data_IF_796424574631
#
_entry.id   IF_796424574631
#
_cell.length_a   1.000
_cell.length_b   1.000
_cell.length_c   1.000
_cell.angle_alpha   90.00
_cell.angle_beta   90.00
_cell.angle_gamma   90.00
#
_symmetry.space_group_name_H-M   'P 1'
#
loop_
_entity.id
_entity.type
_entity.pdbx_description
1 polymer ?
#
# COMPACT_ATOMS: atom_id res chain seq x y z
N UNK A 1 6.08 14.67 -40.90
CA UNK A 1 7.65 13.95 -40.50
C UNK A 1 7.34 13.02 -39.16
N UNK A 2 7.42 11.70 -39.80
CA UNK A 2 7.34 11.07 -38.66
C UNK A 2 8.59 10.64 -37.48
N UNK A 3 8.63 10.62 -36.29
CA UNK A 3 9.61 10.63 -36.01
C UNK A 3 10.19 9.30 -35.91
N UNK A 4 11.62 8.58 -35.94
CA UNK A 4 12.42 7.79 -36.12
C UNK A 4 12.26 6.88 -35.55
N UNK A 5 12.81 5.29 -35.20
CA UNK A 5 12.11 4.69 -34.11
C UNK A 5 13.74 4.47 -32.81
N UNK A 6 14.56 5.54 -33.36
CA UNK A 6 15.69 5.75 -32.41
C UNK A 6 14.89 7.35 -31.65
N UNK A 7 13.57 7.72 -31.92
CA UNK A 7 13.10 8.91 -30.71
C UNK A 7 12.03 7.99 -29.73
N UNK A 8 12.25 6.66 -30.00
CA UNK A 8 11.36 5.90 -28.95
C UNK A 8 12.01 5.21 -27.82
N UNK A 9 13.57 5.01 -28.86
CA UNK A 9 14.67 4.47 -27.57
C UNK A 9 15.08 5.10 -27.04
N UNK A 10 15.17 6.41 -26.93
CA UNK A 10 15.32 7.65 -25.82
C UNK A 10 14.17 7.22 -24.29
N UNK A 11 13.05 6.45 -24.55
CA UNK A 11 12.73 6.41 -23.38
C UNK A 11 13.19 5.57 -22.35
N UNK A 12 13.80 6.35 -21.53
CA UNK A 12 14.65 6.11 -20.31
C UNK A 12 13.52 4.99 -19.52
N UNK A 13 14.27 4.02 -19.33
CA UNK A 13 13.31 3.16 -18.17
C UNK A 13 13.50 3.45 -17.09
N UNK A 14 13.96 4.78 -16.89
CA UNK A 14 14.34 5.51 -15.41
C UNK A 14 13.00 5.78 -15.25
N UNK A 15 12.16 6.43 -16.27
CA UNK A 15 10.70 7.04 -16.53
C UNK A 15 9.52 6.30 -16.00
N UNK A 16 9.70 5.11 -15.84
CA UNK A 16 8.71 3.80 -15.43
C UNK A 16 8.24 4.96 -14.11
N UNK A 17 7.39 5.08 -13.90
CA UNK A 17 6.68 5.96 -12.56
C UNK A 17 6.51 4.99 -11.62
N UNK A 18 7.21 4.57 -10.50
CA UNK A 18 7.52 4.10 -9.73
C UNK A 18 5.83 3.77 -9.00
N UNK A 19 5.33 2.78 -8.61
CA UNK A 19 3.87 2.59 -8.42
C UNK A 19 3.47 1.99 -7.38
N UNK A 20 4.59 3.13 -6.09
CA UNK A 20 4.46 2.41 -5.05
C UNK A 20 3.38 2.99 -3.77
N UNK A 21 3.54 2.68 -2.83
CA UNK A 21 2.70 3.16 -1.58
C UNK A 21 3.78 2.91 -0.18
N UNK A 22 3.95 4.29 0.59
CA UNK A 22 4.34 3.85 1.75
C UNK A 22 3.83 3.41 2.80
N UNK A 23 4.46 1.88 3.35
CA UNK A 23 3.77 1.26 4.34
C UNK A 23 3.67 1.34 5.72
N UNK A 24 3.26 1.66 6.82
CA UNK A 24 3.14 1.33 8.26
C UNK A 24 2.40 0.43 8.61
N UNK A 25 2.52 -0.04 9.46
CA UNK A 25 2.01 -0.90 10.33
C UNK A 25 2.24 -0.97 12.11
N UNK A 26 1.73 -0.44 12.77
CA UNK A 26 1.99 -0.30 14.30
C UNK A 26 1.44 -0.92 15.34
N UNK A 27 1.66 -0.82 16.16
CA UNK A 27 1.06 -1.04 17.47
C UNK A 27 1.71 0.55 18.48
N UNK A 28 0.90 -0.07 19.81
CA UNK A 28 1.17 1.20 20.51
C UNK A 28 2.81 1.20 20.91
N UNK A 29 3.23 -0.28 20.97
CA UNK A 29 4.72 -0.40 21.68
C UNK A 29 5.78 -0.56 20.64
N UNK A 30 5.32 -1.00 19.26
CA UNK A 30 6.29 -1.18 18.27
C UNK A 30 5.51 -0.98 16.79
N UNK A 31 6.53 -0.81 15.85
CA UNK A 31 6.19 -1.01 14.40
C UNK A 31 6.19 -1.99 14.20
N UNK A 32 5.50 -2.70 12.99
CA UNK A 32 5.45 -3.89 13.00
C UNK A 32 6.26 -4.14 11.22
N UNK A 33 5.64 -2.88 10.58
CA UNK A 33 6.36 -3.05 9.43
C UNK A 33 6.62 -1.79 9.19
N UNK A 34 7.15 -1.10 8.30
CA UNK A 34 7.74 0.04 7.62
C UNK A 34 8.41 -0.26 5.91
N UNK A 35 7.83 -0.04 5.55
CA UNK A 35 8.45 0.32 3.73
C UNK A 35 7.66 0.51 2.78
N UNK A 36 8.40 0.64 1.72
CA UNK A 36 7.42 0.73 0.23
C UNK A 36 6.70 -0.37 -0.33
N UNK A 37 5.65 -0.51 -0.59
CA UNK A 37 4.97 -1.47 -1.03
C UNK A 37 4.34 -1.49 -2.54
N UNK A 38 4.18 -2.67 -3.23
CA UNK A 38 3.34 -2.15 -4.63
C UNK A 38 1.78 -1.91 -4.10
N UNK A 39 1.16 -2.76 -2.95
CA UNK A 39 -0.10 -2.78 -2.37
C UNK A 39 -0.91 -3.07 -1.30
N UNK A 40 -1.86 -2.63 -0.29
CA UNK A 40 -2.46 -3.19 0.89
C UNK A 40 -3.44 -3.55 0.56
N UNK A 41 -3.91 -4.70 0.85
CA UNK A 41 -4.90 -4.75 1.02
C UNK A 41 -5.85 -5.04 2.42
N UNK A 42 -7.10 -5.12 2.93
CA UNK A 42 -7.36 -5.54 3.67
C UNK A 42 -9.46 -5.67 3.73
N UNK A 43 -9.80 -5.95 5.10
CA UNK A 43 -11.35 -5.60 5.06
C UNK A 43 -12.02 -4.94 5.63
N UNK A 44 -13.07 -4.25 5.88
CA UNK A 44 -14.15 -3.48 6.54
C UNK A 44 -15.13 -3.76 6.48
N UNK A 45 -16.28 -3.33 7.23
CA UNK A 45 -17.44 -3.85 7.85
C UNK A 45 -18.56 -3.72 6.27
N UNK A 46 -18.08 -3.30 4.96
CA UNK A 46 -18.64 -3.19 3.65
C UNK A 46 -18.19 -4.23 3.12
N UNK A 47 -16.40 -4.58 3.23
CA UNK A 47 -16.06 -5.76 2.32
C UNK A 47 -14.49 -5.94 2.26
N UNK A 48 -13.99 -6.57 0.97
CA UNK A 48 -12.47 -5.85 1.33
C UNK A 48 -12.16 -5.57 0.23
N UNK A 49 -10.41 -4.48 0.24
CA UNK A 49 -11.04 -3.17 -0.56
C UNK A 49 -8.96 -3.10 -0.56
N UNK A 50 -8.57 -2.71 -1.52
CA UNK A 50 -7.34 -2.68 -2.16
C UNK A 50 -6.73 -1.17 -1.90
N UNK A 51 -5.36 -1.14 -1.80
CA UNK A 51 -4.78 0.30 -1.56
C UNK A 51 -3.95 0.31 -2.39
N UNK A 52 -3.59 0.68 -3.87
CA UNK A 52 -2.72 1.13 -4.68
C UNK A 52 -2.28 1.93 -4.94
N UNK A 53 -0.91 2.44 -5.82
CA UNK A 53 -0.52 3.68 -6.02
C UNK A 53 -1.69 5.26 -6.52
N UNK A 54 -1.99 6.30 -5.59
CA UNK A 54 -2.53 7.69 -5.70
C UNK A 54 -4.24 7.11 -5.63
N UNK A 55 -4.13 6.26 -4.86
CA UNK A 55 -5.57 5.51 -4.30
C UNK A 55 -6.13 6.91 -3.50
N UNK A 56 -7.71 7.30 -3.48
CA UNK A 56 -8.01 8.37 -2.64
C UNK A 56 -7.88 8.09 -0.87
N UNK A 57 -8.00 9.58 -0.41
CA UNK A 57 -7.60 9.81 1.00
C UNK A 57 -9.15 9.12 1.75
N UNK A 58 -8.77 8.14 2.51
CA UNK A 58 -9.99 8.14 3.73
C UNK A 58 -8.96 7.43 4.59
N UNK A 59 -9.96 7.08 5.73
CA UNK A 59 -9.87 6.62 7.31
C UNK A 59 -10.88 5.42 7.14
N UNK A 60 -10.68 4.44 7.57
CA UNK A 60 -11.85 2.75 7.59
C UNK A 60 -11.16 2.31 9.08
N UNK A 61 -12.30 1.88 9.42
CA UNK A 61 -11.65 0.51 10.57
C UNK A 61 -11.66 -0.60 9.79
N UNK A 62 -10.72 -1.75 10.16
CA UNK A 62 -10.42 -2.87 9.46
C UNK A 62 -9.98 -4.14 10.25
N UNK A 63 -10.78 -5.28 9.52
CA UNK A 63 -11.00 -6.28 10.65
C UNK A 63 -9.75 -7.55 9.52
N UNK A 64 -10.06 -9.16 9.77
CA UNK A 64 -9.59 -10.18 9.60
C UNK A 64 -8.17 -9.64 9.47
N UNK A 65 -7.26 -9.63 8.34
CA UNK A 65 -6.26 -9.02 7.92
C UNK A 65 -5.55 -7.68 7.49
N UNK A 66 -4.15 -7.70 7.28
CA UNK A 66 -3.23 -7.33 6.38
C UNK A 66 -2.94 -8.03 5.56
N UNK A 67 -2.36 -7.23 4.40
CA UNK A 67 -2.17 -8.30 3.26
C UNK A 67 -1.71 -7.31 2.75
N UNK A 68 -0.03 -7.57 2.32
CA UNK A 68 1.41 -7.00 1.83
C UNK A 68 1.50 -7.53 0.78
N UNK A 69 1.43 -6.57 -0.44
CA UNK A 69 2.32 -7.10 -1.73
C UNK A 69 3.57 -6.53 -1.53
N UNK A 70 4.45 -7.16 -1.72
CA UNK A 70 5.79 -6.66 -1.32
C UNK A 70 6.01 -6.33 -3.22
N UNK A 71 7.19 -5.51 -3.20
CA UNK A 71 8.04 -5.12 -4.82
C UNK A 71 8.51 -5.56 -4.90
N UNK A 72 9.04 -6.84 -4.28
CA UNK A 72 9.80 -8.33 -4.90
C UNK A 72 9.18 -9.30 -5.53
N UNK A 73 7.01 -8.95 -5.29
CA UNK A 73 6.35 -10.10 -5.74
C UNK A 73 5.93 -10.89 -4.82
N UNK A 74 6.70 -10.92 -3.36
CA UNK A 74 6.15 -11.38 -2.27
C UNK A 74 5.14 -11.00 -1.26
N UNK A 75 4.38 -11.63 -0.85
CA UNK A 75 3.23 -11.56 -0.19
C UNK A 75 3.28 -12.25 1.48
N UNK A 76 2.94 -10.95 1.95
CA UNK A 76 2.58 -11.04 3.48
C UNK A 76 1.21 -10.94 4.01
N UNK A 77 1.19 -11.79 5.02
CA UNK A 77 -0.20 -11.55 5.56
C UNK A 77 -0.06 -11.65 7.03
N UNK A 78 -0.63 -10.76 7.69
CA UNK A 78 -1.01 -10.20 9.30
C UNK A 78 -2.11 -10.38 9.50
N UNK A 79 -2.79 -11.57 10.58
CA UNK A 79 -3.88 -11.73 11.20
C UNK A 79 -4.13 -10.60 11.66
N UNK A 80 -5.48 -9.99 12.04
CA UNK A 80 -5.94 -8.97 13.15
C UNK A 80 -7.25 -9.47 13.54
N UNK A 81 -7.69 -8.48 14.43
CA UNK A 81 -8.44 -8.49 15.18
C UNK A 81 -9.54 -7.83 14.52
N UNK A 82 -8.91 -6.27 14.60
CA UNK A 82 -9.00 -5.16 14.67
C UNK A 82 -8.51 -3.83 14.51
N UNK A 83 -8.58 -3.04 13.74
CA UNK A 83 -7.43 -1.79 13.39
C UNK A 83 -8.03 -0.61 12.71
N UNK A 84 -7.25 0.50 12.85
CA UNK A 84 -7.46 1.66 11.91
C UNK A 84 -6.54 1.89 11.09
N UNK A 85 -7.01 2.17 9.85
CA UNK A 85 -6.84 2.48 8.55
C UNK A 85 -5.82 3.71 8.29
N UNK A 86 -5.36 4.35 7.97
CA UNK A 86 -5.46 5.81 7.17
C UNK A 86 -4.98 5.90 6.01
N UNK A 87 -5.37 6.30 4.87
CA UNK A 87 -5.08 6.65 3.91
C UNK A 87 -4.70 7.95 3.17
N UNK A 88 -3.56 8.69 2.80
CA UNK A 88 -2.93 10.05 2.75
C UNK A 88 -2.32 9.95 1.75
N UNK A 89 -1.93 10.69 1.01
CA UNK A 89 -1.27 11.07 -0.39
C UNK A 89 -0.15 9.77 -0.37
N UNK A 90 -0.40 8.76 -0.36
CA UNK A 90 0.52 7.69 -0.87
C UNK A 90 0.73 6.86 0.19
N UNK A 91 0.77 7.68 1.32
CA UNK A 91 1.20 6.79 2.88
C UNK A 91 0.00 5.91 3.06
N UNK A 92 0.20 4.84 3.88
CA UNK A 92 -0.78 3.86 4.47
C UNK A 92 -0.11 4.05 5.69
N UNK A 93 -0.99 4.08 6.70
CA UNK A 93 -0.94 3.80 8.23
C UNK A 93 -1.62 3.22 8.72
N UNK A 94 -1.31 2.22 9.06
CA UNK A 94 -1.91 0.57 9.83
C UNK A 94 -1.65 1.26 11.43
N UNK A 95 -3.05 1.14 12.63
CA UNK A 95 -2.82 1.13 13.89
C UNK A 95 -3.17 -0.33 14.31
N UNK A 96 -3.10 -0.58 15.10
CA UNK A 96 -3.67 -2.30 15.43
C UNK A 96 -3.70 -1.74 16.69
N UNK A 97 -4.46 -2.86 17.76
CA UNK A 97 -4.60 -3.06 19.16
C UNK A 97 -5.22 -1.32 19.83
N UNK A 98 -5.93 -0.47 19.19
CA UNK A 98 -6.31 0.64 20.16
C UNK A 98 -7.36 0.15 20.52
N UNK A 99 -8.15 -0.47 20.58
CA UNK A 99 -9.38 -1.04 21.47
C UNK A 99 -9.54 -1.16 22.23
N UNK A 100 -8.62 -1.41 23.02
CA UNK A 100 -7.95 -2.09 24.34
C UNK A 100 -8.29 -1.24 25.82
#
# INVERSE_FOLDING_TARGET
MCKSIEDYFSFDMSDVKKQNIMLVIRKREKVLFDGEVKSFTSSNARGTFDVLYEHANFISIINKNCVIRKLDGGVSEIKIEEGIVRVHENKVTVYLGIMG
#
